data_IF_725181219102
#
_entry.id   IF_725181219102
#
_cell.length_a   1.000
_cell.length_b   1.000
_cell.length_c   1.000
_cell.angle_alpha   90.00
_cell.angle_beta   90.00
_cell.angle_gamma   90.00
#
_symmetry.space_group_name_H-M   'P 1'
#
loop_
_entity.id
_entity.type
_entity.pdbx_description
1 polymer ?
#
# COMPACT_ATOMS: atom_id res chain seq x y z
N UNK A 1 -12.03 5.64 7.64
CA UNK A 1 -13.11 5.76 8.83
C UNK A 1 -13.93 6.18 8.42
N UNK A 2 -14.66 5.06 8.00
CA UNK A 2 -16.34 5.31 8.16
C UNK A 2 -16.36 3.66 8.21
N UNK A 3 -16.95 3.15 9.54
CA UNK A 3 -17.14 2.17 9.60
C UNK A 3 -18.87 2.03 9.48
N UNK A 4 -19.66 1.93 8.86
CA UNK A 4 -21.50 1.91 8.76
C UNK A 4 -21.76 0.65 9.37
N UNK A 5 -21.74 0.10 10.41
CA UNK A 5 -22.48 -1.15 10.87
C UNK A 5 -23.44 -0.97 10.46
N UNK A 6 -24.49 -1.12 9.83
CA UNK A 6 -25.70 -1.59 9.17
C UNK A 6 -26.10 -2.33 10.01
N UNK A 7 -26.72 -2.57 11.00
CA UNK A 7 -27.26 -3.64 11.91
C UNK A 7 -28.97 -3.51 11.41
N UNK A 8 -29.33 -4.23 10.75
CA UNK A 8 -30.47 -4.63 9.99
C UNK A 8 -31.51 -4.64 11.29
N UNK A 9 -32.62 -4.07 10.94
CA UNK A 9 -34.33 -4.07 11.70
C UNK A 9 -35.12 -5.35 11.37
N UNK A 10 -35.14 -5.66 12.44
CA UNK A 10 -36.12 -6.81 12.31
C UNK A 10 -37.65 -6.61 12.27
N UNK A 11 -38.45 -7.34 11.35
CA UNK A 11 -39.90 -7.41 10.64
C UNK A 11 -40.32 -5.95 10.58
N UNK A 12 -40.81 -5.99 9.10
CA UNK A 12 -42.22 -5.54 8.97
C UNK A 12 -42.17 -3.40 8.80
N UNK A 13 -42.49 -3.49 7.51
CA UNK A 13 -43.49 -2.56 7.05
C UNK A 13 -43.82 -2.69 5.27
N UNK A 14 -44.51 -2.02 4.89
CA UNK A 14 -44.90 -1.94 3.53
C UNK A 14 -45.05 -0.51 3.33
N UNK A 15 -44.42 0.00 2.03
CA UNK A 15 -44.52 1.19 1.40
C UNK A 15 -44.78 2.59 1.38
N UNK A 16 -43.89 3.26 0.54
CA UNK A 16 -44.02 4.32 -0.41
C UNK A 16 -43.03 4.81 -0.81
N UNK A 17 -43.37 5.07 -2.61
CA UNK A 17 -42.18 5.51 -3.25
C UNK A 17 -42.10 7.41 -3.25
N UNK A 18 -40.93 7.17 -3.02
CA UNK A 18 -39.79 8.74 -2.59
C UNK A 18 -38.79 8.72 -4.03
N UNK A 19 -39.00 9.26 -4.80
CA UNK A 19 -37.98 9.96 -5.80
C UNK A 19 -36.84 9.75 -5.95
N UNK A 20 -36.08 9.28 -7.22
CA UNK A 20 -34.84 8.50 -7.45
C UNK A 20 -33.33 9.98 -7.42
N UNK A 21 -33.81 10.83 -6.19
CA UNK A 21 -32.82 12.04 -6.27
C UNK A 21 -32.33 11.90 -4.78
N UNK A 22 -31.87 10.35 -4.89
CA UNK A 22 -30.55 10.14 -3.45
C UNK A 22 -29.16 10.24 -4.15
N UNK A 23 -28.47 11.83 -3.41
CA UNK A 23 -27.25 12.04 -3.66
C UNK A 23 -26.41 10.73 -4.13
N UNK A 24 -25.68 10.76 -5.08
CA UNK A 24 -25.01 9.35 -5.40
C UNK A 24 -23.74 9.15 -4.22
N UNK A 25 -24.25 9.47 -3.04
CA UNK A 25 -23.29 8.88 -2.06
C UNK A 25 -22.58 7.53 -2.67
N UNK A 26 -21.54 8.06 -3.30
CA UNK A 26 -20.28 7.14 -3.56
C UNK A 26 -19.89 6.83 -2.38
N UNK A 27 -20.33 5.46 -1.53
CA UNK A 27 -19.93 5.16 -0.37
C UNK A 27 -18.49 4.67 -0.60
N UNK A 28 -17.73 5.98 -0.03
CA UNK A 28 -16.11 5.48 0.26
C UNK A 28 -15.48 4.42 1.63
N UNK A 29 -16.41 3.17 1.47
CA UNK A 29 -16.00 2.16 2.05
C UNK A 29 -14.35 1.91 1.98
N UNK A 30 -13.67 1.80 3.29
CA UNK A 30 -12.44 0.66 3.00
C UNK A 30 -12.61 -0.72 3.51
N UNK A 31 -12.61 -1.74 3.38
CA UNK A 31 -12.82 -3.24 4.16
C UNK A 31 -11.29 -3.45 4.51
N UNK A 32 -11.25 -3.78 5.62
CA UNK A 32 -10.33 -4.13 6.52
C UNK A 32 -10.01 -5.61 6.49
N UNK A 33 -8.97 -6.34 5.78
CA UNK A 33 -8.65 -7.57 6.08
C UNK A 33 -7.55 -8.08 6.55
N UNK A 34 -7.65 -9.27 7.30
CA UNK A 34 -6.33 -9.33 8.43
C UNK A 34 -5.86 -10.55 7.34
N UNK A 35 -4.90 -10.62 6.93
CA UNK A 35 -3.92 -12.02 6.28
C UNK A 35 -2.98 -12.61 7.08
N UNK A 36 -3.20 -13.66 7.63
CA UNK A 36 -2.45 -14.42 8.35
C UNK A 36 -0.57 -14.60 7.06
N UNK A 37 0.20 -14.53 7.72
CA UNK A 37 1.13 -14.79 7.06
C UNK A 37 1.86 -17.03 7.09
N UNK A 38 1.31 -17.33 6.30
CA UNK A 38 1.66 -18.95 6.43
C UNK A 38 3.19 -18.88 6.69
N UNK A 39 2.83 -19.82 8.49
CA UNK A 39 3.94 -20.31 9.22
C UNK A 39 4.13 -19.51 10.38
N UNK A 40 3.20 -18.15 10.21
CA UNK A 40 3.65 -17.83 11.83
C UNK A 40 2.39 -16.95 12.30
N UNK A 41 1.59 -17.56 13.68
CA UNK A 41 0.91 -16.80 13.59
C UNK A 41 0.81 -15.39 14.21
N UNK A 42 1.60 -15.11 14.76
CA UNK A 42 1.57 -13.60 15.59
C UNK A 42 2.05 -12.49 14.02
N UNK A 43 2.44 -13.00 12.65
CA UNK A 43 2.96 -12.31 11.77
C UNK A 43 1.01 -11.97 10.95
N UNK A 44 0.18 -11.57 11.20
CA UNK A 44 -0.74 -10.62 10.32
C UNK A 44 -0.42 -9.86 9.47
N UNK A 45 -0.82 -9.64 8.21
CA UNK A 45 -0.58 -8.61 7.23
C UNK A 45 -1.59 -7.71 6.95
N UNK A 46 -2.06 -6.44 7.85
CA UNK A 46 -3.53 -5.70 7.42
C UNK A 46 -3.34 -5.26 5.80
N UNK A 47 -4.63 -5.62 4.97
CA UNK A 47 -4.49 -5.34 3.49
C UNK A 47 -6.34 -4.50 3.67
N UNK A 48 -5.81 -3.32 3.17
CA UNK A 48 -7.12 -2.26 3.01
C UNK A 48 -7.49 -2.66 1.51
N UNK A 49 -8.96 -2.86 1.17
CA UNK A 49 -9.37 -3.08 -0.10
C UNK A 49 -10.46 -1.46 -0.18
N UNK A 50 -9.48 -0.83 -0.98
CA UNK A 50 -10.46 0.37 -1.54
C UNK A 50 -11.58 0.18 -2.38
N UNK A 51 -12.46 1.08 -2.75
CA UNK A 51 -13.30 1.30 -3.44
C UNK A 51 -12.96 0.98 -4.70
N UNK A 52 -13.88 1.28 -5.69
CA UNK A 52 -13.34 1.21 -7.28
C UNK A 52 -12.69 2.70 -7.47
N UNK A 53 -13.87 3.73 -6.64
CA UNK A 53 -13.44 5.29 -7.31
C UNK A 53 -12.37 5.83 -6.32
N UNK A 54 -12.31 5.05 -5.43
CA UNK A 54 -10.77 5.58 -4.89
C UNK A 54 -9.97 4.65 -4.90
N UNK A 55 -9.84 3.66 -6.02
CA UNK A 55 -8.47 2.88 -7.04
C UNK A 55 -8.62 4.16 -8.12
N UNK A 56 -9.49 4.54 -9.07
CA UNK A 56 -8.85 5.64 -10.00
C UNK A 56 -8.51 6.79 -9.48
N UNK A 57 -9.08 7.60 -8.83
CA UNK A 57 -8.48 8.45 -8.01
C UNK A 57 -7.34 8.83 -7.48
N UNK A 58 -6.37 7.50 -7.15
CA UNK A 58 -5.36 6.96 -6.58
C UNK A 58 -4.69 6.43 -7.42
N UNK A 59 -5.42 6.10 -8.45
CA UNK A 59 -4.44 5.80 -10.29
C UNK A 59 -3.98 7.29 -10.56
N UNK A 60 -4.86 7.87 -10.69
CA UNK A 60 -4.75 9.31 -11.31
C UNK A 60 -3.55 10.33 -10.84
N UNK A 61 -4.08 10.36 -9.27
CA UNK A 61 -2.56 11.15 -8.76
C UNK A 61 -1.61 11.06 -8.47
N UNK A 62 -1.30 8.88 -8.56
CA UNK A 62 -0.28 8.83 -8.64
C UNK A 62 0.32 8.84 -10.08
N UNK A 63 -0.40 8.57 -11.01
CA UNK A 63 0.36 9.00 -12.60
C UNK A 63 0.70 10.17 -12.36
N UNK A 64 0.00 11.39 -11.69
CA UNK A 64 0.13 12.66 -11.97
C UNK A 64 2.08 13.22 -11.11
N UNK A 65 2.15 12.01 -9.71
CA UNK A 65 3.54 12.64 -9.17
C UNK A 65 4.36 11.29 -9.20
N UNK A 66 4.12 9.96 -10.29
CA UNK A 66 5.10 8.93 -10.72
C UNK A 66 6.67 9.73 -10.74
N UNK A 67 6.79 10.40 -12.02
CA UNK A 67 7.56 11.36 -12.57
C UNK A 67 8.37 11.77 -11.72
N UNK A 68 7.98 12.38 -10.48
CA UNK A 68 8.85 13.23 -8.95
C UNK A 68 9.19 12.32 -8.38
N UNK A 69 8.55 11.33 -7.86
CA UNK A 69 8.88 10.13 -7.04
C UNK A 69 10.05 9.64 -7.93
N UNK A 70 9.90 9.06 -9.39
CA UNK A 70 11.16 8.19 -9.83
C UNK A 70 11.64 9.53 -10.03
N UNK A 71 12.01 10.51 -10.42
CA UNK A 71 13.38 11.18 -10.21
C UNK A 71 14.24 11.65 -8.89
N UNK A 72 13.12 11.55 -8.37
CA UNK A 72 13.33 11.72 -6.52
C UNK A 72 14.18 10.10 -5.82
N UNK A 73 14.14 9.14 -6.20
CA UNK A 73 14.06 7.91 -5.80
C UNK A 73 16.43 7.66 -6.12
N UNK A 74 16.56 6.97 -4.67
CA UNK A 74 18.36 6.49 -5.40
C UNK A 74 18.19 5.62 -6.51
N UNK A 75 19.53 5.49 -6.93
CA UNK A 75 19.32 4.13 -8.60
C UNK A 75 19.27 2.75 -8.05
N UNK A 76 20.16 2.82 -6.59
CA UNK A 76 19.85 1.28 -6.00
C UNK A 76 18.68 1.07 -5.67
N UNK A 77 17.81 1.63 -5.13
CA UNK A 77 15.96 1.55 -5.30
C UNK A 77 15.17 0.69 -6.51
N UNK A 78 15.22 -0.19 -6.43
CA UNK A 78 14.40 -0.58 -7.98
C UNK A 78 12.86 -0.88 -6.97
N UNK A 79 12.39 -1.04 -5.98
CA UNK A 79 11.50 -1.47 -5.58
C UNK A 79 9.98 -0.01 -5.74
N UNK A 80 9.48 -0.67 -6.45
CA UNK A 80 7.98 0.41 -6.92
C UNK A 80 8.21 1.18 -8.13
N UNK A 81 9.52 0.96 -8.61
CA UNK A 81 9.93 1.44 -10.13
C UNK A 81 9.18 0.78 -11.37
N UNK A 82 8.78 1.25 -11.74
CA UNK A 82 8.75 0.95 -13.79
C UNK A 82 10.26 0.33 -13.93
N UNK A 83 9.85 -0.91 -15.21
CA UNK A 83 11.08 -1.50 -15.41
C UNK A 83 12.22 -2.32 -14.73
N UNK A 84 12.00 -1.97 -13.40
CA UNK A 84 13.15 -2.52 -12.49
C UNK A 84 12.45 -3.96 -12.33
N UNK A 85 13.76 -4.60 -12.23
CA UNK A 85 12.60 -6.25 -11.55
C UNK A 85 14.07 -6.97 -10.37
N UNK A 86 13.30 -7.45 -9.26
CA UNK A 86 14.11 -8.07 -8.67
C UNK A 86 15.27 -8.95 -8.98
N UNK A 87 14.58 -9.56 -10.31
CA UNK A 87 16.19 -10.11 -11.20
C UNK A 87 17.60 -9.64 -10.87
N UNK A 88 17.16 -8.16 -11.56
CA UNK A 88 18.48 -7.41 -11.71
C UNK A 88 19.57 -7.35 -10.43
N UNK A 89 18.71 -6.78 -9.16
CA UNK A 89 18.86 -6.79 -8.17
C UNK A 89 19.93 -8.76 -7.27
N UNK A 90 19.10 -9.14 -7.75
CA UNK A 90 19.84 -10.61 -7.47
C UNK A 90 20.70 -10.83 -8.09
N UNK A 91 20.76 -10.36 -9.43
CA UNK A 91 21.86 -10.50 -10.36
C UNK A 91 23.20 -9.50 -9.68
N UNK A 92 22.62 -8.82 -9.59
CA UNK A 92 24.10 -7.18 -8.88
C UNK A 92 24.55 -8.28 -7.70
N UNK A 93 23.72 -8.46 -6.81
CA UNK A 93 24.21 -8.92 -5.44
C UNK A 93 25.27 -10.27 -5.74
N UNK A 94 24.92 -10.95 -6.95
CA UNK A 94 25.43 -12.54 -6.99
C UNK A 94 27.37 -11.91 -8.17
N UNK A 95 27.36 -11.00 -8.23
CA UNK A 95 28.37 -10.64 -9.56
C UNK A 95 28.95 -9.85 -7.75
N UNK A 96 28.41 -8.89 -7.08
CA UNK A 96 29.25 -8.62 -6.52
C UNK A 96 29.91 -9.83 -5.66
N UNK A 97 29.62 -10.49 -4.99
CA UNK A 97 30.31 -11.80 -4.42
C UNK A 97 31.01 -12.27 -5.08
N UNK A 98 30.97 -12.88 -6.33
CA UNK A 98 32.06 -13.52 -6.98
C UNK A 98 33.19 -12.60 -7.23
N UNK A 99 33.09 -11.02 -7.56
CA UNK A 99 34.32 -10.21 -7.72
C UNK A 99 34.69 -10.06 -6.42
N UNK A 100 34.17 -10.05 -5.39
CA UNK A 100 34.83 -9.86 -3.93
C UNK A 100 36.13 -11.43 -4.28
N UNK A 101 35.21 -12.40 -3.96
CA UNK A 101 35.45 -13.52 -3.80
C UNK A 101 37.07 -13.39 -4.68
N UNK A 102 36.69 -13.26 -6.06
CA UNK A 102 38.06 -13.58 -6.89
C UNK A 102 39.04 -12.73 -6.47
N UNK A 103 39.00 -11.42 -6.30
CA UNK A 103 39.65 -10.13 -5.81
C UNK A 103 40.30 -10.58 -3.73
N UNK A 104 39.96 -11.41 -3.12
CA UNK A 104 40.19 -11.67 -1.75
C UNK A 104 39.70 -10.06 -1.31
N UNK A 105 38.99 -9.21 -1.50
CA UNK A 105 38.50 -8.48 -0.85
C UNK A 105 37.56 -8.13 0.33
N UNK A 106 37.62 -8.24 1.46
CA UNK A 106 36.12 -8.15 2.15
C UNK A 106 34.99 -7.61 2.14
N UNK A 107 34.16 -8.22 1.77
CA UNK A 107 32.60 -7.54 2.03
C UNK A 107 31.69 -8.18 3.05
N UNK A 108 30.47 -7.13 3.09
CA UNK A 108 29.89 -7.28 4.34
C UNK A 108 28.73 -6.86 3.58
N UNK A 109 27.50 -7.97 3.82
CA UNK A 109 26.22 -7.60 3.56
C UNK A 109 25.14 -7.31 4.55
N UNK A 110 24.57 -6.46 4.46
CA UNK A 110 23.93 -5.70 5.86
C UNK A 110 22.49 -6.05 5.63
N UNK A 111 21.62 -7.10 5.52
CA UNK A 111 19.86 -7.36 5.32
C UNK A 111 19.06 -6.24 6.10
N UNK A 112 18.36 -5.25 6.05
CA UNK A 112 17.25 -4.16 7.10
C UNK A 112 16.22 -4.84 6.49
N UNK A 113 15.08 -5.40 7.53
CA UNK A 113 13.90 -5.50 7.46
C UNK A 113 13.14 -4.42 8.40
N UNK A 114 12.46 -3.92 7.79
CA UNK A 114 11.31 -2.93 8.53
C UNK A 114 9.82 -3.78 8.95
N UNK A 115 9.32 -3.65 10.38
CA UNK A 115 8.55 -4.29 10.99
C UNK A 115 7.14 -3.45 10.76
N UNK A 116 6.46 -3.95 10.10
CA UNK A 116 5.17 -3.16 9.77
C UNK A 116 5.67 -1.93 9.12
N UNK A 117 6.49 -1.65 8.13
CA UNK A 117 6.88 -0.16 7.28
C UNK A 117 5.42 0.68 6.86
N UNK A 118 4.28 0.20 6.24
CA UNK A 118 2.76 1.01 6.35
C UNK A 118 2.16 1.44 7.16
N UNK A 119 2.37 0.36 8.02
CA UNK A 119 1.54 0.95 9.46
C UNK A 119 2.22 1.76 10.16
N UNK A 120 3.74 2.05 10.73
CA UNK A 120 4.28 3.04 11.18
C UNK A 120 4.23 4.35 10.49
N UNK A 121 4.21 4.81 9.62
CA UNK A 121 4.04 5.66 8.96
C UNK A 121 3.20 7.31 9.45
N UNK A 122 3.92 8.19 9.98
CA UNK A 122 3.73 9.27 11.02
C UNK A 122 3.12 10.26 9.57
N UNK A 123 1.42 10.52 10.28
CA UNK A 123 0.67 11.67 9.22
C UNK A 123 0.75 12.73 10.40
N UNK A 124 1.39 13.53 9.96
CA UNK A 124 1.33 15.09 10.40
C UNK A 124 -0.29 15.68 10.24
N UNK A 125 -0.80 15.81 11.30
CA UNK A 125 -2.11 16.33 11.13
C UNK A 125 -2.26 17.81 10.59
N UNK A 126 -2.68 17.96 9.79
CA UNK A 126 -2.65 19.08 9.27
C UNK A 126 -3.40 20.52 10.08
N UNK A 127 -3.18 21.33 10.60
CA UNK A 127 -3.78 22.24 11.29
C UNK A 127 -3.77 23.34 10.38
N UNK A 128 -4.55 24.10 9.87
CA UNK A 128 -4.92 25.19 9.24
C UNK A 128 -4.54 26.05 10.06
N UNK A 129 -3.40 27.15 9.94
CA UNK A 129 -3.50 28.12 10.48
C UNK A 129 -4.63 28.78 10.71
N UNK A 130 -4.85 29.11 12.10
CA UNK A 130 -5.21 30.44 12.92
C UNK A 130 -4.16 30.61 13.92
#
# INVERSE_FOLDING_TARGET
MVLVVVQQPESGEVGRDVGDDLPVVVSLTLHLFTLYKKGDICNHRLTYLLSVVCKLFTRVILNRISRKLDEGQPCEQSEFRREFSTIEHTHTRTMLIEVSREYKLPLCLTFINLKKALGSVETKKWRPGY
#
